data_IF_515603841390
#
_entry.id   IF_515603841390
#
_cell.length_a   1.000
_cell.length_b   1.000
_cell.length_c   1.000
_cell.angle_alpha   90.00
_cell.angle_beta   90.00
_cell.angle_gamma   90.00
#
_symmetry.space_group_name_H-M   'P 1'
#
loop_
_entity.id
_entity.type
_entity.pdbx_description
1 polymer ?
#
# COMPACT_ATOMS: atom_id res chain seq x y z
N UNK A 1 -19.42 -1.99 7.40
CA UNK A 1 -18.76 -1.66 7.76
C UNK A 1 -17.11 -1.60 6.29
N UNK A 2 -17.09 -0.76 5.69
CA UNK A 2 -16.06 -0.49 4.46
C UNK A 2 -14.21 -0.78 5.71
N UNK A 3 -14.02 -2.18 5.76
CA UNK A 3 -12.74 -2.13 6.36
C UNK A 3 -11.88 -0.98 5.38
N UNK A 4 -11.15 0.21 6.54
CA UNK A 4 -10.35 0.75 6.42
C UNK A 4 -8.96 0.23 5.69
N UNK A 5 -8.62 0.75 4.83
CA UNK A 5 -7.78 -0.39 4.14
C UNK A 5 -6.64 0.93 3.63
N UNK A 6 -5.67 0.66 3.67
CA UNK A 6 -4.45 1.81 3.76
C UNK A 6 -3.17 1.46 2.62
N UNK A 7 -2.68 2.02 1.46
CA UNK A 7 -1.57 1.93 1.09
C UNK A 7 0.18 2.08 1.34
N UNK A 8 0.63 1.18 1.11
CA UNK A 8 2.25 1.33 0.97
C UNK A 8 3.21 1.54 -0.13
N UNK A 9 3.31 2.20 -0.11
CA UNK A 9 4.49 2.09 -1.38
C UNK A 9 5.52 1.27 -1.14
N UNK A 10 5.85 0.12 -2.14
CA UNK A 10 6.87 -1.21 -1.65
C UNK A 10 7.73 -1.09 -2.41
N UNK A 11 7.45 -0.42 -3.93
CA UNK A 11 8.37 -0.35 -5.11
C UNK A 11 8.02 0.60 -5.97
N UNK A 12 8.62 1.13 -7.59
CA UNK A 12 8.47 1.57 -8.34
C UNK A 12 9.76 2.36 -9.33
N UNK A 13 9.66 2.86 -10.11
CA UNK A 13 10.69 3.15 -11.03
C UNK A 13 10.09 4.64 -11.99
N UNK A 14 10.97 5.02 -12.55
CA UNK A 14 10.68 6.72 -12.12
C UNK A 14 11.90 6.90 -13.53
N UNK A 15 11.53 7.93 -14.82
CA UNK A 15 13.08 8.06 -15.40
C UNK A 15 12.40 9.65 -16.09
N UNK A 16 13.04 10.57 -16.41
CA UNK A 16 12.69 11.65 -17.18
C UNK A 16 13.34 11.91 -18.20
N UNK A 17 12.63 11.94 -19.75
CA UNK A 17 13.21 11.89 -21.00
C UNK A 17 13.54 13.41 -21.20
N UNK A 18 14.23 13.84 -21.75
CA UNK A 18 14.64 15.41 -22.17
C UNK A 18 13.62 15.14 -23.63
N UNK A 19 12.93 16.80 -23.15
CA UNK A 19 12.70 17.38 -24.88
C UNK A 19 11.30 17.36 -25.58
N UNK A 20 11.31 15.59 -24.54
CA UNK A 20 9.69 14.85 -24.93
C UNK A 20 8.40 14.63 -24.53
N UNK A 21 8.75 15.99 -23.77
CA UNK A 21 7.06 16.13 -23.25
C UNK A 21 5.78 16.11 -23.84
N UNK A 22 5.87 16.90 -24.77
CA UNK A 22 4.53 16.21 -26.30
C UNK A 22 4.21 15.09 -26.79
N UNK A 23 5.07 13.74 -26.12
CA UNK A 23 4.41 12.41 -25.98
C UNK A 23 3.81 11.63 -25.30
N UNK A 24 3.49 12.71 -23.85
CA UNK A 24 3.30 11.93 -22.85
C UNK A 24 1.59 11.82 -23.51
N UNK A 25 0.51 12.43 -23.92
CA UNK A 25 -0.44 11.59 -24.39
C UNK A 25 -0.41 10.44 -25.03
N UNK A 26 0.29 10.67 -26.25
CA UNK A 26 0.46 9.27 -26.80
C UNK A 26 1.11 8.01 -26.40
N UNK A 27 2.01 8.00 -25.31
CA UNK A 27 2.48 7.34 -24.58
C UNK A 27 0.88 6.20 -23.54
N UNK A 28 0.84 7.17 -22.60
CA UNK A 28 -0.49 7.22 -22.28
C UNK A 28 -1.58 6.23 -23.20
N UNK A 29 -2.13 6.37 -24.02
CA UNK A 29 -2.76 5.95 -24.87
C UNK A 29 -2.07 4.43 -25.40
N UNK A 30 -1.03 4.64 -25.73
CA UNK A 30 -0.33 3.15 -25.99
C UNK A 30 -0.61 2.32 -24.99
N UNK A 31 -0.07 2.79 -24.05
CA UNK A 31 0.12 2.16 -22.89
C UNK A 31 -1.15 1.26 -22.14
N UNK A 32 -2.66 1.96 -22.66
CA UNK A 32 -3.88 1.68 -22.09
C UNK A 32 -4.53 0.36 -23.12
N UNK A 33 -4.45 0.21 -24.24
CA UNK A 33 -4.49 -0.26 -25.52
C UNK A 33 -3.44 -1.40 -25.16
N UNK A 34 -2.40 -1.02 -25.00
CA UNK A 34 -0.90 -2.71 -24.86
C UNK A 34 -1.48 -3.50 -23.69
N UNK A 35 -2.03 -2.38 -22.35
CA UNK A 35 -2.04 -3.16 -21.12
C UNK A 35 -4.04 -4.09 -21.51
N UNK A 36 -4.59 -3.14 -21.72
CA UNK A 36 -5.95 -4.05 -22.35
C UNK A 36 -5.65 -5.11 -23.33
N UNK A 37 -4.78 -4.74 -24.08
CA UNK A 37 -4.56 -5.87 -25.03
C UNK A 37 -3.97 -7.52 -24.62
N UNK A 38 -3.50 -7.45 -23.32
CA UNK A 38 -2.76 -8.79 -22.36
C UNK A 38 -4.13 -9.42 -21.94
N UNK A 39 -5.38 -8.97 -21.89
CA UNK A 39 -6.76 -9.19 -21.00
C UNK A 39 -6.42 -10.06 -19.73
N UNK A 40 -5.42 -8.74 -19.02
CA UNK A 40 -5.45 -9.44 -17.21
C UNK A 40 -7.28 -9.45 -16.29
N UNK A 41 -8.04 -10.68 -16.33
CA UNK A 41 -9.31 -11.08 -15.98
C UNK A 41 -9.29 -10.55 -14.38
N UNK A 42 -8.30 -10.13 -13.73
CA UNK A 42 -8.19 -9.55 -11.80
C UNK A 42 -7.85 -8.52 -12.02
N UNK A 43 -7.69 -7.89 -13.09
CA UNK A 43 -7.20 -6.05 -12.89
C UNK A 43 -8.05 -5.02 -13.55
N UNK A 44 -8.36 -4.49 -12.96
CA UNK A 44 -9.38 -3.21 -12.92
C UNK A 44 -8.42 -2.31 -13.45
N UNK A 45 -8.09 -1.69 -14.38
CA UNK A 45 -7.29 -0.04 -15.16
C UNK A 45 -8.40 1.21 -15.05
N UNK A 46 -7.94 1.76 -14.40
CA UNK A 46 -9.00 3.23 -14.36
C UNK A 46 -8.06 4.37 -14.30
N UNK A 47 -8.40 5.11 -14.90
CA UNK A 47 -7.54 6.29 -15.25
C UNK A 47 -8.22 7.51 -13.51
N UNK A 48 -7.02 8.11 -12.99
CA UNK A 48 -7.21 8.81 -11.87
C UNK A 48 -6.50 10.44 -12.19
N UNK A 49 -7.69 11.21 -11.79
CA UNK A 49 -6.85 13.24 -11.86
C UNK A 49 -6.53 13.17 -10.08
N UNK A 50 -5.00 13.38 -10.01
CA UNK A 50 -4.43 13.96 -8.62
C UNK A 50 -4.34 15.66 -9.19
N UNK A 51 -5.09 16.68 -8.74
CA UNK A 51 -4.62 17.74 -8.24
C UNK A 51 -3.36 17.59 -7.35
N UNK A 52 -2.22 18.17 -7.55
CA UNK A 52 -0.95 18.32 -6.30
C UNK A 52 -0.87 20.45 -6.55
N UNK A 53 -1.47 20.78 -6.03
CA UNK A 53 -0.93 22.28 -6.27
C UNK A 53 -1.91 23.40 -7.33
N UNK A 54 -1.13 23.60 -8.22
CA UNK A 54 -1.49 23.84 -9.43
C UNK A 54 -1.22 22.85 -11.11
N UNK A 55 -0.78 21.70 -10.79
CA UNK A 55 -0.34 20.89 -11.78
C UNK A 55 -1.45 20.15 -11.48
N UNK A 56 -2.70 19.62 -12.47
CA UNK A 56 -3.27 18.48 -12.95
C UNK A 56 -2.40 17.21 -13.14
N UNK A 57 -2.15 16.38 -12.57
CA UNK A 57 -1.40 15.04 -12.84
C UNK A 57 -2.22 13.48 -12.97
N UNK A 58 -2.19 13.00 -14.43
CA UNK A 58 -2.92 11.79 -14.39
C UNK A 58 -2.34 10.73 -14.37
N UNK A 59 -2.98 9.80 -13.93
CA UNK A 59 -2.28 8.28 -13.39
C UNK A 59 -3.56 7.41 -14.07
N UNK A 60 -2.87 6.67 -14.75
CA UNK A 60 -3.73 4.91 -14.86
C UNK A 60 -3.40 3.99 -13.81
N UNK A 61 -4.39 3.55 -12.88
CA UNK A 61 -4.02 2.80 -11.84
C UNK A 61 -4.62 1.27 -12.42
N UNK A 62 -4.12 0.68 -12.34
CA UNK A 62 -4.16 -1.20 -12.45
C UNK A 62 -4.18 -1.55 -10.95
N UNK A 63 -5.44 -1.83 -10.53
CA UNK A 63 -6.10 -2.48 -9.14
C UNK A 63 -6.07 -3.65 -8.70
N UNK A 64 -5.85 -4.50 -8.41
CA UNK A 64 -6.26 -5.68 -7.90
C UNK A 64 -6.63 -5.95 -6.24
N UNK A 65 -6.69 -6.79 -5.92
CA UNK A 65 -7.34 -7.08 -4.22
C UNK A 65 -6.07 -6.40 -3.80
N UNK A 66 -4.82 -7.46 -3.45
CA UNK A 66 -3.48 -7.19 -3.01
C UNK A 66 -2.85 -5.93 -3.06
N UNK A 67 -3.40 -4.70 -3.99
CA UNK A 67 -3.08 -3.67 -4.03
C UNK A 67 -3.27 -2.95 -5.26
N UNK A 68 -2.36 -1.94 -5.91
CA UNK A 68 -2.44 -1.17 -7.21
C UNK A 68 -1.22 -0.72 -7.58
N UNK A 69 -1.20 -0.68 -8.86
CA UNK A 69 -0.04 -0.60 -9.81
C UNK A 69 -0.24 1.57 -10.47
N UNK A 70 -0.18 1.88 -9.73
CA UNK A 70 -0.17 3.62 -10.23
C UNK A 70 0.79 4.13 -11.68
N UNK A 71 0.87 4.61 -12.75
CA UNK A 71 1.25 4.35 -13.81
C UNK A 71 0.87 5.87 -14.19
N UNK A 72 2.46 6.55 -14.44
CA UNK A 72 1.56 8.21 -14.92
C UNK A 72 3.08 7.86 -16.46
N UNK A 73 2.40 8.81 -17.39
CA UNK A 73 3.50 9.73 -18.27
C UNK A 73 2.49 11.16 -18.75
N UNK A 74 3.79 11.67 -17.59
CA UNK A 74 3.09 13.38 -17.50
C UNK A 74 4.11 14.22 -18.12
N UNK A 75 3.68 15.37 -19.06
CA UNK A 75 5.06 16.42 -19.45
C UNK A 75 5.17 17.08 -18.01
N UNK A 76 6.81 17.45 -18.07
CA UNK A 76 7.21 18.22 -17.50
C UNK A 76 8.04 19.04 -17.61
N UNK A 77 7.22 20.65 -18.25
CA UNK A 77 7.91 21.05 -19.13
C UNK A 77 7.88 20.66 -20.60
N UNK A 78 9.14 20.54 -20.98
CA UNK A 78 9.32 20.01 -22.15
C UNK A 78 9.75 18.80 -21.99
N UNK A 79 10.18 18.18 -20.94
CA UNK A 79 10.67 16.90 -20.59
C UNK A 79 9.50 15.95 -20.32
N UNK A 80 9.70 14.78 -20.61
CA UNK A 80 8.58 13.71 -20.31
C UNK A 80 9.22 13.13 -18.78
N UNK A 81 7.94 12.74 -18.02
CA UNK A 81 8.13 12.01 -16.51
C UNK A 81 7.38 10.57 -17.18
N UNK A 82 8.33 9.65 -16.83
CA UNK A 82 7.15 8.13 -17.26
C UNK A 82 7.74 7.61 -15.86
N UNK A 83 6.71 6.96 -15.47
CA UNK A 83 6.80 6.09 -14.02
C UNK A 83 5.83 5.18 -13.61
N UNK A 84 6.04 4.23 -12.61
CA UNK A 84 5.23 3.52 -11.82
C UNK A 84 5.40 3.20 -10.34
N UNK A 85 4.09 3.55 -9.54
CA UNK A 85 4.81 3.09 -8.34
C UNK A 85 3.60 1.99 -7.78
N UNK A 86 3.92 0.89 -7.24
CA UNK A 86 3.46 -0.20 -6.38
C UNK A 86 2.95 0.21 -5.08
N UNK A 87 1.97 0.04 -4.80
CA UNK A 87 1.12 0.14 -3.80
C UNK A 87 0.66 -1.51 -3.18
N UNK A 88 1.22 -1.79 -1.64
CA UNK A 88 0.07 -2.66 -1.64
C UNK A 88 -1.01 -2.24 -0.24
N UNK A 89 -2.07 -2.68 -0.72
CA UNK A 89 -3.01 -2.77 0.32
C UNK A 89 -2.77 -3.49 1.67
N UNK A 90 -2.98 -2.58 2.61
CA UNK A 90 -3.35 -3.26 4.38
C UNK A 90 -3.85 -2.68 4.83
N UNK A 91 -4.41 -3.87 5.98
CA UNK A 91 -6.19 -3.71 6.64
C UNK A 91 -5.62 -3.88 7.84
N UNK A 92 -6.78 -3.04 8.65
CA UNK A 92 -6.75 -3.04 10.00
C UNK A 92 -6.78 -4.86 10.74
N UNK A 93 -5.89 -5.04 11.69
CA UNK A 93 -6.41 -6.16 12.30
C UNK A 93 -6.91 -6.69 13.22
N UNK A 94 -8.75 -5.93 12.96
CA UNK A 94 -9.44 -5.68 14.09
C UNK A 94 -9.36 -7.50 14.77
N UNK A 95 -9.64 -8.01 14.73
CA UNK A 95 -8.98 -9.57 15.16
C UNK A 95 -7.90 -9.66 16.15
N UNK A 96 -7.01 -9.35 15.93
CA UNK A 96 -5.73 -9.27 17.19
C UNK A 96 -5.81 -7.85 17.45
N UNK A 97 -6.09 -6.64 16.99
CA UNK A 97 -6.73 -5.75 18.36
C UNK A 97 -7.79 -5.94 19.32
N UNK A 98 -8.66 -6.81 18.94
CA UNK A 98 -9.71 -7.20 19.79
C UNK A 98 -9.45 -8.37 20.69
N UNK A 99 -8.44 -8.97 20.53
CA UNK A 99 -7.66 -9.93 21.42
C UNK A 99 -6.74 -9.23 22.47
N UNK A 100 -6.27 -8.11 22.17
CA UNK A 100 -4.91 -7.31 22.79
C UNK A 100 -6.12 -6.63 23.45
N UNK A 101 -7.48 -6.14 23.26
CA UNK A 101 -8.45 -5.15 23.70
C UNK A 101 -8.73 -6.30 25.26
N UNK A 102 -9.26 -7.34 24.80
CA UNK A 102 -9.69 -8.55 25.40
C UNK A 102 -8.74 -8.68 26.55
N UNK A 103 -6.99 -8.81 26.38
CA UNK A 103 -6.32 -9.16 27.76
C UNK A 103 -5.64 -8.08 28.58
N UNK A 104 -6.35 -6.85 27.78
CA UNK A 104 -6.45 -5.72 28.86
C UNK A 104 -7.27 -5.50 29.75
N UNK A 105 -8.56 -5.81 29.14
CA UNK A 105 -9.89 -6.16 30.16
C UNK A 105 -9.95 -6.82 31.04
N UNK A 106 -9.10 -7.84 30.64
CA UNK A 106 -8.59 -9.18 31.70
C UNK A 106 -7.94 -9.22 32.53
N UNK A 107 -6.91 -8.58 32.20
CA UNK A 107 -5.54 -8.39 33.58
C UNK A 107 -6.21 -6.75 34.09
N UNK A 108 -6.92 -6.00 33.58
CA UNK A 108 -7.40 -5.01 34.53
C UNK A 108 -8.26 -5.42 35.92
N UNK A 109 -9.09 -6.26 35.02
CA UNK A 109 -9.89 -7.20 36.01
C UNK A 109 -9.10 -7.92 37.20
N UNK A 110 -8.17 -8.83 36.99
CA UNK A 110 -7.63 -9.50 38.16
C UNK A 110 -6.61 -8.83 38.58
N UNK A 111 -6.44 -7.64 38.26
CA UNK A 111 -5.73 -6.11 39.31
C UNK A 111 -6.73 -5.71 39.99
N UNK A 112 -7.42 -5.61 39.70
CA UNK A 112 -8.65 -4.78 40.38
C UNK A 112 -9.13 -5.97 41.58
N UNK A 113 -9.60 -7.13 41.39
CA UNK A 113 -9.85 -8.11 42.54
C UNK A 113 -9.06 -8.31 43.63
N UNK A 114 -7.41 -8.41 43.19
CA UNK A 114 -6.34 -8.58 44.17
C UNK A 114 -6.11 -7.33 45.03
N UNK A 115 -6.97 -5.97 44.67
CA UNK A 115 -6.64 -5.05 45.00
C UNK A 115 -7.61 -4.50 46.90
N UNK A 116 -8.30 -5.45 46.95
CA UNK A 116 -9.23 -5.68 47.94
C UNK A 116 -10.13 -4.52 48.10
N UNK A 117 -10.24 -3.60 47.30
CA UNK A 117 -11.48 -2.10 47.50
C UNK A 117 -12.79 -2.84 47.58
N UNK A 118 -13.45 -1.87 48.13
CA UNK A 118 -15.06 -1.68 48.12
C UNK A 118 -15.16 -1.91 46.71
N UNK A 119 -16.56 -2.96 46.45
CA UNK A 119 -17.22 -3.15 45.27
C UNK A 119 -17.05 -1.58 43.97
N UNK A 120 -17.98 -0.54 44.62
CA UNK A 120 -17.66 0.96 44.07
C UNK A 120 -16.84 1.01 43.62
N UNK A 121 -15.45 1.31 44.59
CA UNK A 121 -14.18 1.77 43.95
C UNK A 121 -13.58 0.65 43.19
N UNK A 122 -13.68 -0.80 43.32
CA UNK A 122 -13.58 -1.55 42.58
C UNK A 122 -13.78 -1.44 40.96
N UNK A 123 -15.24 -1.31 40.87
CA UNK A 123 -15.66 -0.65 39.47
C UNK A 123 -14.60 0.72 38.56
N UNK A 124 -14.98 1.67 39.14
CA UNK A 124 -14.07 2.99 38.64
C UNK A 124 -12.50 2.46 38.67
N UNK A 125 -12.26 1.50 39.42
CA UNK A 125 -10.66 0.98 39.60
C UNK A 125 -10.27 0.36 38.16
N UNK A 126 -11.25 -0.46 37.94
CA UNK A 126 -11.26 -1.81 36.99
C UNK A 126 -11.37 -0.66 35.70
N UNK A 127 -12.49 -0.04 35.46
CA UNK A 127 -12.85 1.11 34.38
C UNK A 127 -11.12 1.65 33.90
N UNK A 128 -10.86 2.66 35.12
CA UNK A 128 -9.59 3.47 34.73
C UNK A 128 -8.54 2.58 34.51
N UNK A 129 -8.49 1.37 35.32
CA UNK A 129 -6.86 0.17 34.91
C UNK A 129 -7.25 -0.14 33.26
N UNK A 130 -8.53 -0.43 33.05
CA UNK A 130 -8.86 -0.78 31.43
C UNK A 130 -8.45 -0.15 30.88
N UNK A 131 -7.89 1.32 30.71
CA UNK A 131 -7.70 2.35 29.81
C UNK A 131 -5.96 2.40 29.82
N UNK A 132 -5.21 2.22 31.11
CA UNK A 132 -3.97 2.22 31.22
C UNK A 132 -3.08 1.21 30.92
N UNK A 133 -3.92 -0.42 31.11
CA UNK A 133 -3.55 -1.56 30.28
C UNK A 133 -4.17 -1.48 29.15
N UNK A 134 -4.88 -1.09 28.44
CA UNK A 134 -5.06 -0.99 27.08
C UNK A 134 -3.64 -0.65 26.37
N UNK A 135 -3.38 1.03 26.83
CA UNK A 135 -1.64 1.30 26.55
C UNK A 135 -0.68 0.20 26.44
N UNK A 136 -0.53 -0.36 27.84
CA UNK A 136 0.62 -1.36 27.94
C UNK A 136 0.38 -2.31 27.19
N UNK A 137 -0.48 -2.98 26.80
CA UNK A 137 -0.69 -4.53 26.34
C UNK A 137 -0.38 -3.84 24.95
N UNK A 138 -1.10 -2.69 24.38
CA UNK A 138 -0.81 -2.15 22.47
C UNK A 138 0.94 -1.76 22.69
N UNK A 139 1.46 -1.57 23.82
CA UNK A 139 3.11 -1.63 23.76
C UNK A 139 3.81 -2.87 23.27
N UNK A 140 2.99 -3.55 24.28
CA UNK A 140 3.77 -5.47 24.10
C UNK A 140 3.46 -6.08 22.95
N UNK A 141 2.50 -5.73 22.57
CA UNK A 141 2.02 -5.92 21.08
C UNK A 141 3.04 -5.61 19.99
N UNK A 142 3.45 -4.32 20.25
CA UNK A 142 4.55 -3.75 19.13
C UNK A 142 5.91 -4.57 19.46
N UNK A 143 6.54 -4.47 20.50
CA UNK A 143 7.33 -5.87 21.11
C UNK A 143 7.15 -7.23 20.94
N UNK A 144 6.28 -8.14 20.56
CA UNK A 144 5.86 -9.23 20.54
C UNK A 144 5.85 -9.46 18.64
N UNK A 145 5.35 -8.38 18.34
CA UNK A 145 5.73 -8.01 17.04
C UNK A 145 6.49 -7.89 15.99
N UNK A 146 7.78 -7.39 16.59
CA UNK A 146 9.08 -7.33 16.27
C UNK A 146 9.34 -8.87 16.83
N UNK A 147 9.65 -9.03 17.68
CA UNK A 147 10.44 -10.41 18.59
C UNK A 147 9.64 -11.53 17.40
N UNK A 148 8.45 -11.89 17.44
CA UNK A 148 7.82 -12.95 16.52
C UNK A 148 7.84 -12.85 15.12
N UNK A 149 7.83 -11.53 14.42
CA UNK A 149 7.59 -11.84 12.71
C UNK A 149 8.32 -10.65 12.52
N UNK A 150 9.67 -10.33 13.34
CA UNK A 150 10.14 -8.50 12.72
C UNK A 150 9.53 -7.60 12.04
N UNK A 151 8.46 -7.66 12.73
CA UNK A 151 7.76 -6.46 12.23
C UNK A 151 6.48 -5.99 13.53
N UNK A 152 7.54 -4.62 13.76
CA UNK A 152 6.54 -3.76 14.76
C UNK A 152 4.74 -3.79 15.12
N UNK A 153 4.57 -3.71 13.42
CA UNK A 153 2.98 -3.36 13.00
C UNK A 153 2.25 -4.73 13.13
N UNK A 154 3.04 -5.76 13.35
CA UNK A 154 2.01 -7.39 12.77
C UNK A 154 0.63 -7.82 13.81
N UNK A 155 0.91 -7.15 14.80
CA UNK A 155 -0.56 -7.09 15.71
C UNK A 155 -1.17 -6.41 15.54
N UNK A 156 -1.43 -5.45 14.62
CA UNK A 156 -2.36 -4.03 14.04
C UNK A 156 -2.97 -4.08 13.25
N UNK A 157 -1.64 -4.93 11.80
CA UNK A 157 -1.80 -4.76 10.81
C UNK A 157 -1.72 -6.08 9.82
N UNK A 158 -2.50 -6.40 9.14
CA UNK A 158 -3.06 -7.64 8.18
C UNK A 158 -2.21 -7.12 6.64
N UNK A 159 -1.06 -8.02 6.31
CA UNK A 159 -0.85 -7.76 4.73
C UNK A 159 -1.28 -8.83 4.30
N UNK A 160 -1.32 -8.37 3.00
CA UNK A 160 -2.07 -9.41 2.11
C UNK A 160 -1.29 -11.12 1.86
N UNK A 161 -1.93 -12.06 1.35
CA UNK A 161 -1.34 -12.95 1.17
C UNK A 161 0.18 -13.18 0.26
N UNK A 162 0.89 -14.07 0.51
CA UNK A 162 2.16 -14.55 -0.31
C UNK A 162 1.89 -14.48 -1.24
N UNK A 163 0.82 -15.24 -1.78
CA UNK A 163 0.10 -15.84 -2.97
C UNK A 163 -0.44 -14.52 -4.12
N UNK A 164 -1.14 -13.69 -3.36
CA UNK A 164 -1.47 -12.49 -3.77
C UNK A 164 -0.22 -11.12 -4.20
N UNK A 165 0.58 -11.42 -3.00
CA UNK A 165 1.66 -10.49 -3.15
C UNK A 165 2.68 -10.36 -4.30
N UNK A 166 2.30 -12.13 -4.99
CA UNK A 166 3.26 -13.05 -6.25
C UNK A 166 2.54 -12.06 -7.36
N UNK A 167 0.93 -12.32 -7.12
CA UNK A 167 0.27 -11.57 -8.34
C UNK A 167 0.19 -10.27 -8.78
N UNK A 168 0.31 -9.52 -7.49
CA UNK A 168 0.39 -8.22 -7.57
C UNK A 168 2.36 -7.35 -8.05
N UNK A 169 3.06 -8.87 -7.60
CA UNK A 169 4.34 -8.24 -8.27
C UNK A 169 4.53 -8.62 -10.10
N UNK A 170 4.01 -9.95 -10.22
CA UNK A 170 3.78 -9.91 -11.71
C UNK A 170 2.72 -8.38 -12.70
N UNK A 171 1.49 -8.17 -11.62
CA UNK A 171 1.41 -7.07 -12.44
C UNK A 171 1.92 -5.96 -12.64
N UNK A 172 3.30 -5.75 -11.68
CA UNK A 172 4.13 -4.85 -11.71
C UNK A 172 4.89 -4.79 -13.31
N UNK A 173 4.95 -6.13 -13.38
CA UNK A 173 6.15 -6.51 -14.58
C UNK A 173 5.37 -6.33 -15.76
N UNK A 174 4.00 -6.67 -15.85
CA UNK A 174 3.41 -6.38 -16.86
C UNK A 174 3.11 -4.86 -16.99
N UNK A 175 2.69 -4.04 -16.21
CA UNK A 175 2.29 -3.05 -16.30
C UNK A 175 3.57 -1.78 -16.69
N UNK A 176 5.50 -2.51 -16.31
CA UNK A 176 6.73 -1.72 -16.53
C UNK A 176 6.95 -2.49 -18.02
N UNK A 177 6.67 -3.66 -18.40
CA UNK A 177 6.56 -4.06 -20.10
C UNK A 177 5.33 -3.32 -20.85
N UNK A 178 4.24 -3.17 -20.75
CA UNK A 178 3.51 -2.31 -21.34
C UNK A 178 4.14 -0.79 -21.68
N UNK A 179 4.52 0.10 -20.46
CA UNK A 179 4.97 1.25 -20.52
C UNK A 179 6.06 0.93 -21.41
N UNK A 180 7.14 0.19 -21.52
CA UNK A 180 8.62 0.35 -22.39
C UNK A 180 8.07 -0.08 -23.71
N UNK A 181 6.86 -0.87 -23.93
CA UNK A 181 6.26 -0.85 -25.31
C UNK A 181 5.54 0.01 -25.82
N UNK A 182 5.18 1.00 -24.97
CA UNK A 182 3.94 2.19 -25.13
C UNK A 182 5.35 3.07 -25.80
N UNK A 183 6.60 3.26 -24.87
CA UNK A 183 7.44 4.44 -25.34
C UNK A 183 7.84 4.08 -26.52
N UNK A 184 8.17 2.58 -26.73
CA UNK A 184 8.84 1.96 -28.06
C UNK A 184 7.85 2.69 -29.04
N UNK A 185 6.76 2.38 -29.04
CA UNK A 185 5.48 2.76 -30.30
C UNK A 185 5.36 4.26 -30.79
N UNK A 186 5.92 4.97 -29.45
CA UNK A 186 6.03 6.63 -29.46
C UNK A 186 7.42 7.04 -29.69
N UNK A 187 8.06 6.02 -30.52
CA UNK A 187 9.60 6.30 -31.77
C UNK A 187 10.13 6.73 -30.71
N UNK A 188 10.35 6.81 -28.95
CA UNK A 188 11.64 6.87 -28.04
C UNK A 188 12.44 5.70 -27.81
N UNK A 189 13.64 5.29 -27.58
CA UNK A 189 14.46 4.74 -27.92
C UNK A 189 14.59 3.92 -26.32
N UNK A 190 14.32 2.63 -26.07
CA UNK A 190 14.55 2.07 -25.17
C UNK A 190 16.33 2.50 -24.18
N UNK A 191 17.03 2.34 -25.07
CA UNK A 191 18.26 3.22 -24.57
C UNK A 191 18.49 4.17 -24.07
N UNK A 192 17.68 5.09 -24.24
CA UNK A 192 17.52 6.58 -23.23
C UNK A 192 16.69 6.60 -21.82
N UNK A 193 15.72 5.27 -21.31
CA UNK A 193 15.41 5.09 -20.27
C UNK A 193 16.60 4.19 -19.47
N UNK A 194 16.38 4.47 -17.96
CA UNK A 194 16.96 3.32 -16.95
C UNK A 194 16.72 2.39 -16.85
N UNK A 195 17.18 1.43 -17.29
CA UNK A 195 17.06 0.10 -16.52
C UNK A 195 16.73 -0.15 -15.24
N UNK A 196 15.56 -0.77 -15.07
CA UNK A 196 15.27 -1.45 -13.79
C UNK A 196 15.72 -2.63 -13.51
N UNK A 197 17.14 -2.66 -12.49
CA UNK A 197 17.94 -3.53 -12.20
C UNK A 197 17.16 -5.05 -11.50
N UNK A 198 16.15 -4.39 -10.26
CA UNK A 198 16.01 -5.69 -10.19
C UNK A 198 13.85 -4.92 -9.83
N UNK A 199 12.86 -6.26 -9.61
CA UNK A 199 11.54 -5.95 -9.17
C UNK A 199 11.94 -5.71 -7.55
N UNK A 200 11.42 -5.53 -6.68
CA UNK A 200 11.32 -5.72 -4.89
C UNK A 200 10.07 -6.80 -4.90
N UNK A 201 10.40 -7.79 -4.82
CA UNK A 201 9.31 -8.81 -4.02
C UNK A 201 8.47 -7.88 -3.03
N UNK A 202 6.79 -7.51 -3.21
CA UNK A 202 6.05 -7.24 -2.15
C UNK A 202 5.95 -7.95 -1.12
#
# INVERSE_FOLDING_TARGET
MTKETFSVQVDGWSDLVAGEGEKATEIEQNFVDDFNARGLTYVDLGRVEVSSGLQLRAYQVARHQAGSVAVYANPAGKDLMLGWDLKVAQKVSWKRIGILALAAVIISFLVSLFSGSPFLYFLVQWINGTIGWAFNVAILGLIAGKVMKGDIWYMFIEKPEVAALQELSALAMAVHQSLITSVKKAGLEETSLRVKDTFKSA
#
